data_IF_017656511858
#
_entry.id   IF_017656511858
#
_cell.length_a   1.000
_cell.length_b   1.000
_cell.length_c   1.000
_cell.angle_alpha   90.00
_cell.angle_beta   90.00
_cell.angle_gamma   90.00
#
_symmetry.space_group_name_H-M   'P 1'
#
loop_
_entity.id
_entity.type
_entity.pdbx_description
1 polymer ?
#
# COMPACT_ATOMS: atom_id res chain seq x y z
N UNK A 1 -1.86 10.06 0.22
CA UNK A 1 -2.90 11.00 -0.26
C UNK A 1 -2.91 11.70 0.99
N UNK A 2 -3.90 12.90 0.99
CA UNK A 2 -4.27 14.16 1.88
C UNK A 2 -5.03 13.66 2.82
N UNK A 3 -4.72 13.70 4.63
CA UNK A 3 -5.23 13.25 5.61
C UNK A 3 -5.49 14.26 6.56
N UNK A 4 -6.14 15.30 7.10
CA UNK A 4 -6.17 15.82 8.02
C UNK A 4 -6.08 15.36 9.28
N UNK A 5 -5.08 15.32 10.03
CA UNK A 5 -4.76 14.61 11.42
C UNK A 5 -4.07 13.58 11.45
N UNK A 6 -3.13 13.50 10.41
CA UNK A 6 -2.64 12.17 10.28
C UNK A 6 -1.61 12.11 11.56
N UNK A 7 -0.72 13.02 11.63
CA UNK A 7 -0.23 13.55 13.05
C UNK A 7 -0.54 12.67 14.14
N UNK A 8 -1.76 12.90 14.61
CA UNK A 8 -2.45 12.39 15.87
C UNK A 8 -3.02 11.55 15.70
N UNK A 9 -3.62 10.87 14.68
CA UNK A 9 -3.68 9.48 14.37
C UNK A 9 -2.53 8.30 14.18
N UNK A 10 -1.36 8.60 13.80
CA UNK A 10 -0.24 7.48 14.12
C UNK A 10 0.26 7.76 15.33
N UNK A 11 0.09 9.06 16.24
CA UNK A 11 0.46 9.51 17.40
C UNK A 11 -0.11 7.94 18.35
N UNK A 12 -1.50 7.91 18.27
CA UNK A 12 -1.98 7.33 19.12
C UNK A 12 -1.91 5.76 18.00
N UNK A 13 -1.79 5.68 17.01
CA UNK A 13 -1.40 4.03 16.48
C UNK A 13 -0.71 3.64 17.13
N UNK A 14 0.96 4.59 16.51
CA UNK A 14 2.17 3.91 17.77
C UNK A 14 1.85 3.92 19.50
N UNK A 15 1.15 4.56 19.92
CA UNK A 15 0.68 4.45 21.15
C UNK A 15 -0.12 2.84 21.71
N UNK A 16 -0.97 2.54 20.63
CA UNK A 16 -1.45 1.59 20.36
C UNK A 16 -1.31 0.46 20.22
N UNK A 17 -0.26 0.29 19.38
CA UNK A 17 0.28 -0.74 18.24
C UNK A 17 0.61 -2.09 19.37
N UNK A 18 0.06 -3.35 19.15
CA UNK A 18 0.15 -4.37 20.09
C UNK A 18 1.86 -4.65 19.73
N UNK A 19 2.14 -5.52 20.84
CA UNK A 19 3.56 -6.02 20.27
C UNK A 19 3.51 -7.22 19.93
N UNK A 20 4.35 -7.18 19.07
CA UNK A 20 4.63 -8.39 17.61
C UNK A 20 5.83 -8.04 17.14
N UNK A 21 6.45 -8.80 15.92
CA UNK A 21 7.53 -8.92 14.92
C UNK A 21 7.80 -7.56 13.77
N UNK A 22 6.38 -6.83 13.74
CA UNK A 22 6.29 -5.20 13.05
C UNK A 22 6.39 -4.41 14.06
N UNK A 23 6.72 -4.52 15.03
CA UNK A 23 6.14 -3.28 16.50
C UNK A 23 6.85 -2.20 15.68
N UNK A 24 6.62 -1.08 15.49
CA UNK A 24 7.39 0.04 15.09
C UNK A 24 7.46 0.27 13.15
N UNK A 25 7.15 -0.53 12.82
CA UNK A 25 7.55 -0.54 11.17
C UNK A 25 6.04 -0.10 10.88
N UNK A 26 6.23 0.86 9.99
CA UNK A 26 5.05 1.91 9.27
C UNK A 26 4.95 1.42 7.98
N UNK A 27 4.17 1.30 7.88
CA UNK A 27 3.54 0.78 6.40
C UNK A 27 2.27 1.34 5.40
N UNK A 28 2.78 1.73 3.97
CA UNK A 28 2.02 2.26 3.09
C UNK A 28 0.83 1.05 2.87
N UNK A 29 -0.29 1.18 2.36
CA UNK A 29 -1.96 0.65 2.02
C UNK A 29 -2.29 1.74 0.46
N UNK A 30 -2.01 0.63 -0.12
CA UNK A 30 -2.61 1.08 -1.66
C UNK A 30 -4.15 1.41 -1.63
N UNK A 31 -4.42 2.23 -2.05
CA UNK A 31 -6.12 2.99 -2.48
C UNK A 31 -7.40 1.94 -3.04
N UNK A 32 -6.83 0.54 -3.42
CA UNK A 32 -8.28 -0.32 -3.55
C UNK A 32 -8.04 -1.25 -1.80
N UNK A 33 -7.62 -1.05 -1.41
CA UNK A 33 -7.72 -2.10 0.05
C UNK A 33 -8.15 -1.92 1.15
N UNK A 34 -9.54 -1.85 1.36
CA UNK A 34 -10.06 -1.45 2.71
C UNK A 34 -9.67 -1.39 3.69
N UNK A 35 -9.57 -0.56 4.67
CA UNK A 35 -8.43 0.26 5.68
C UNK A 35 -9.48 0.64 6.82
N UNK A 36 -9.55 0.13 8.24
CA UNK A 36 -10.55 0.98 9.13
C UNK A 36 -9.90 2.17 9.32
N UNK A 37 -11.02 3.23 9.64
CA UNK A 37 -10.40 4.38 10.21
C UNK A 37 -9.97 5.55 8.79
N UNK A 38 -10.13 5.30 7.52
CA UNK A 38 -9.44 6.00 6.52
C UNK A 38 -10.38 5.40 5.14
N UNK A 39 -10.81 6.29 4.13
CA UNK A 39 -11.64 6.08 3.35
C UNK A 39 -11.33 5.37 1.90
N UNK A 40 -11.32 4.61 1.05
CA UNK A 40 -10.97 4.15 0.28
C UNK A 40 -12.27 4.12 -1.04
N UNK A 41 -10.92 4.99 -1.75
CA UNK A 41 -11.49 5.72 -3.10
C UNK A 41 -11.19 5.22 -4.89
N UNK A 42 -10.43 4.10 -4.53
CA UNK A 42 -10.06 3.11 -5.72
C UNK A 42 -9.58 4.12 -6.27
N UNK A 43 -8.94 5.20 -6.21
CA UNK A 43 -8.33 6.05 -7.33
C UNK A 43 -9.67 6.60 -7.84
N UNK A 44 -11.15 6.28 -7.98
CA UNK A 44 -12.10 6.88 -9.11
C UNK A 44 -12.67 8.47 -8.19
N UNK A 45 -13.85 8.71 -8.51
CA UNK A 45 -14.08 10.02 -8.44
C UNK A 45 -15.81 9.50 -7.73
N UNK A 46 -16.11 8.40 -7.76
CA UNK A 46 -17.32 7.69 -7.23
C UNK A 46 -17.11 7.63 -5.48
N UNK A 47 -18.70 7.80 -4.80
CA UNK A 47 -19.33 8.22 -3.31
C UNK A 47 -18.35 7.20 -2.54
N UNK A 48 -17.75 7.43 -1.80
CA UNK A 48 -16.89 6.53 -0.99
C UNK A 48 -17.41 5.58 -0.18
N UNK A 49 -19.01 5.62 -0.15
CA UNK A 49 -20.49 5.22 0.65
C UNK A 49 -20.27 3.46 -0.75
N UNK A 50 -20.19 3.75 -1.38
CA UNK A 50 -20.82 3.02 -2.59
C UNK A 50 -19.71 1.65 -2.82
N UNK A 51 -18.14 2.37 -2.46
CA UNK A 51 -16.68 1.58 -2.40
C UNK A 51 -16.39 1.04 -0.50
N UNK A 52 -18.12 1.24 0.16
CA UNK A 52 -17.60 0.52 1.26
C UNK A 52 -17.25 -0.68 1.38
N UNK A 53 -16.38 -1.57 2.26
CA UNK A 53 -16.38 -3.05 2.74
C UNK A 53 -15.39 -3.36 3.70
N UNK A 54 -15.88 -4.51 4.18
CA UNK A 54 -14.84 -5.02 5.31
C UNK A 54 -12.70 -4.53 5.10
N UNK A 55 -12.70 -4.02 5.95
CA UNK A 55 -11.10 -3.96 6.27
C UNK A 55 -10.05 -5.33 5.53
N UNK A 56 -9.29 -5.07 4.70
CA UNK A 56 -8.61 -6.16 3.71
C UNK A 56 -7.67 -7.01 5.01
N UNK A 57 -7.99 -8.32 4.75
CA UNK A 57 -7.17 -9.33 5.75
C UNK A 57 -5.59 -9.18 5.57
N UNK A 58 -4.81 -8.43 4.64
CA UNK A 58 -3.75 -8.18 4.62
C UNK A 58 -3.41 -7.15 5.41
N UNK A 59 -4.13 -5.75 5.83
CA UNK A 59 -4.06 -4.90 6.71
C UNK A 59 -4.42 -4.89 8.12
N UNK A 60 -5.58 -6.10 8.36
CA UNK A 60 -5.39 -6.35 9.52
C UNK A 60 -4.29 -7.55 10.48
N UNK A 61 -4.16 -8.45 9.22
CA UNK A 61 -3.01 -9.25 9.83
C UNK A 61 -1.62 -8.55 10.39
N UNK A 62 -1.21 -7.15 9.39
CA UNK A 62 -0.01 -6.28 9.58
C UNK A 62 -0.35 -5.50 10.62
N UNK A 63 -1.53 -4.88 11.28
CA UNK A 63 -2.18 -4.03 12.31
C UNK A 63 -1.91 -5.23 13.40
N UNK A 64 -2.22 -6.03 13.66
CA UNK A 64 -2.17 -7.37 14.37
C UNK A 64 -0.92 -8.15 15.03
N UNK A 65 0.27 -7.32 14.23
CA UNK A 65 1.64 -8.02 14.34
C UNK A 65 2.18 -6.74 14.47
N UNK A 66 1.94 -5.55 14.81
CA UNK A 66 2.28 -4.75 15.51
C UNK A 66 2.56 -3.00 14.75
N UNK A 67 2.14 -3.42 13.31
CA UNK A 67 2.91 -2.00 11.84
C UNK A 67 1.59 -1.16 11.98
N UNK A 68 2.49 -0.13 11.84
CA UNK A 68 1.68 1.30 12.36
C UNK A 68 1.26 1.32 10.37
N UNK A 69 -0.25 1.78 10.32
CA UNK A 69 -0.56 1.90 8.64
C UNK A 69 -0.02 3.66 8.56
N UNK A 70 0.87 3.81 7.66
CA UNK A 70 1.11 5.09 7.11
C UNK A 70 -0.10 6.06 6.84
N UNK A 71 -1.21 5.63 6.26
CA UNK A 71 -2.53 5.75 5.45
C UNK A 71 -2.09 5.50 3.86
N UNK A 72 -3.39 6.19 2.86
CA UNK A 72 -3.51 5.46 1.95
C UNK A 72 -2.71 6.12 0.58
N UNK A 73 -2.30 5.53 -0.09
CA UNK A 73 -0.79 5.56 -1.09
C UNK A 73 -2.41 5.44 -2.81
N UNK A 74 -2.46 6.66 -3.55
CA UNK A 74 -2.57 6.55 -4.82
C UNK A 74 -2.03 5.32 -5.44
N UNK A 75 -3.62 4.93 -6.33
CA UNK A 75 -4.02 3.78 -7.31
C UNK A 75 -4.04 4.81 -8.35
N UNK A 76 -3.96 3.97 -9.62
CA UNK A 76 -4.41 3.91 -10.64
C UNK A 76 -5.79 3.88 -10.46
N UNK A 77 -7.17 4.34 -10.86
CA UNK A 77 -8.59 4.09 -10.70
C UNK A 77 -8.52 2.74 -10.91
N UNK A 78 -9.54 2.36 -10.46
CA UNK A 78 -9.46 0.79 -10.33
C UNK A 78 -8.98 -0.38 -10.60
N UNK A 79 -7.48 -0.29 -10.04
CA UNK A 79 -6.45 -0.50 -10.34
C UNK A 79 -5.92 -0.96 -11.76
N UNK A 80 -6.70 -0.05 -12.60
CA UNK A 80 -6.52 -0.11 -14.06
C UNK A 80 -5.74 0.62 -14.71
N UNK A 81 -5.39 1.25 -15.76
CA UNK A 81 -4.57 2.07 -16.85
C UNK A 81 -4.19 3.55 -16.39
N UNK A 82 -5.36 4.34 -16.22
CA UNK A 82 -5.39 5.59 -16.10
C UNK A 82 -4.23 6.04 -14.73
N UNK A 83 -3.24 7.14 -14.87
CA UNK A 83 -2.09 7.36 -13.96
C UNK A 83 -2.68 8.44 -13.21
N UNK A 84 -2.91 8.11 -11.87
CA UNK A 84 -2.79 9.34 -11.20
C UNK A 84 -1.77 9.92 -10.47
N UNK A 85 -1.73 11.03 -9.90
CA UNK A 85 -1.10 12.28 -9.80
C UNK A 85 0.08 12.08 -9.49
N UNK A 86 0.63 10.82 -9.11
CA UNK A 86 1.96 10.67 -8.50
C UNK A 86 3.25 11.03 -9.18
N UNK A 87 4.08 11.62 -8.78
CA UNK A 87 5.11 11.68 -9.81
C UNK A 87 6.20 10.26 -9.36
N UNK A 88 7.32 10.33 -10.01
CA UNK A 88 8.77 8.91 -10.04
C UNK A 88 9.47 9.69 -9.20
N UNK A 89 9.82 9.36 -7.50
CA UNK A 89 10.69 9.97 -6.57
C UNK A 89 12.20 9.97 -7.55
N UNK A 90 12.64 9.21 -7.78
CA UNK A 90 13.74 9.27 -9.04
C UNK A 90 14.40 10.53 -9.76
N UNK A 91 12.61 11.20 -10.65
CA UNK A 91 12.66 11.90 -11.39
C UNK A 91 11.07 12.23 -11.83
N UNK A 92 10.84 13.48 -11.05
CA UNK A 92 9.43 13.93 -11.02
C UNK A 92 8.91 14.43 -12.62
N UNK A 93 9.64 14.37 -13.77
CA UNK A 93 9.29 14.62 -14.49
C UNK A 93 9.00 13.42 -15.38
N UNK A 94 8.99 12.04 -14.63
CA UNK A 94 8.40 11.15 -15.23
C UNK A 94 7.42 9.64 -14.29
N UNK A 95 6.92 8.99 -14.70
CA UNK A 95 5.96 8.48 -14.33
C UNK A 95 6.34 7.36 -13.06
N UNK A 96 5.71 6.89 -12.04
CA UNK A 96 6.24 6.38 -11.20
C UNK A 96 5.36 4.84 -11.38
N UNK A 97 5.36 4.51 -12.68
CA UNK A 97 4.48 3.34 -13.19
C UNK A 97 3.39 3.03 -12.06
N UNK A 98 2.37 1.91 -12.55
CA UNK A 98 0.99 1.43 -11.87
C UNK A 98 0.53 0.08 -11.74
N UNK A 99 -0.54 -0.24 -11.48
CA UNK A 99 -1.60 0.46 -10.79
C UNK A 99 -1.15 1.04 -8.99
N UNK A 100 0.11 0.24 -8.74
CA UNK A 100 1.02 0.65 -7.26
C UNK A 100 1.65 1.70 -7.15
N UNK A 101 1.35 2.74 -7.94
CA UNK A 101 1.90 4.09 -7.81
C UNK A 101 2.52 4.71 -7.14
N UNK A 102 1.80 5.22 -5.59
CA UNK A 102 1.59 5.47 -4.43
C UNK A 102 2.69 4.84 -3.72
N UNK A 103 2.31 3.40 -3.88
CA UNK A 103 3.04 2.53 -2.95
C UNK A 103 4.51 1.99 -3.04
N UNK A 104 4.95 2.38 -4.82
CA UNK A 104 6.08 2.69 -5.04
C UNK A 104 6.73 3.96 -4.70
N UNK A 105 5.88 4.88 -4.87
CA UNK A 105 6.75 5.87 -4.69
C UNK A 105 7.06 6.64 -3.45
N UNK A 106 6.00 6.34 -2.19
CA UNK A 106 6.49 6.27 -0.95
C UNK A 106 7.51 5.03 -0.58
N UNK A 107 7.69 4.11 -0.82
CA UNK A 107 8.64 3.86 -0.68
C UNK A 107 10.19 4.38 -1.28
N UNK A 108 9.84 4.71 -2.44
CA UNK A 108 11.27 5.22 -2.97
C UNK A 108 11.61 6.33 -2.53
N UNK A 109 10.68 7.48 -2.15
CA UNK A 109 10.72 8.28 -1.34
C UNK A 109 11.39 8.60 0.11
N UNK A 110 11.50 7.11 0.95
CA UNK A 110 11.85 7.01 2.03
C UNK A 110 10.68 7.30 2.82
N UNK A 111 9.37 7.09 2.71
CA UNK A 111 8.44 7.55 3.38
C UNK A 111 7.83 6.71 4.66
N UNK A 112 8.15 4.87 4.01
CA UNK A 112 7.70 3.86 4.53
C UNK A 112 8.99 3.09 4.55
N UNK A 113 9.18 2.07 5.19
CA UNK A 113 10.05 1.06 4.52
C UNK A 113 9.21 0.12 3.63
N UNK A 114 7.93 -0.37 3.47
CA UNK A 114 7.22 -1.21 2.90
C UNK A 114 6.01 -0.88 2.80
N UNK A 115 5.39 -1.04 1.62
CA UNK A 115 3.99 -0.71 1.35
C UNK A 115 3.12 -1.98 1.02
N UNK A 116 1.56 -2.58 1.03
CA UNK A 116 0.73 -2.82 -0.04
C UNK A 116 0.46 -2.51 -1.27
N UNK A 117 0.78 -3.44 -2.11
CA UNK A 117 0.37 -2.70 -2.97
C UNK A 117 -0.39 -4.49 -3.76
N UNK A 118 -1.07 -3.89 -5.40
CA UNK A 118 -1.61 -5.70 -6.00
C UNK A 118 -0.90 -5.62 -7.30
N UNK A 119 -1.15 -6.77 -8.06
CA UNK A 119 -0.84 -6.97 -9.12
C UNK A 119 -2.22 -8.03 -9.89
N UNK A 120 -2.51 -7.52 -10.73
CA UNK A 120 -3.30 -8.65 -11.79
C UNK A 120 -2.21 -8.79 -13.38
N UNK A 121 -2.27 -7.93 -13.89
CA UNK A 121 -0.62 -8.21 -14.73
C UNK A 121 0.80 -7.60 -14.65
N UNK A 122 1.02 -6.52 -14.20
CA UNK A 122 2.28 -6.33 -13.80
C UNK A 122 2.20 -4.95 -12.67
N UNK A 123 1.30 -4.68 -11.85
CA UNK A 123 1.10 -3.14 -11.11
C UNK A 123 1.23 -3.38 -9.47
N UNK A 124 2.41 -4.69 -9.50
CA UNK A 124 3.73 -4.54 -8.06
C UNK A 124 5.08 -4.38 -9.04
N UNK A 125 5.54 -4.97 -9.95
CA UNK A 125 6.87 -5.16 -10.17
C UNK A 125 7.27 -3.94 -11.04
N UNK A 126 6.14 -3.57 -11.92
CA UNK A 126 6.37 -2.14 -12.89
C UNK A 126 6.10 -0.80 -12.03
N UNK A 127 5.66 -1.13 -11.56
CA UNK A 127 6.26 0.57 -10.41
C UNK A 127 7.28 0.51 -9.56
N UNK A 128 7.70 -0.88 -9.27
CA UNK A 128 8.56 -1.09 -7.77
C UNK A 128 10.43 -0.79 -8.96
N UNK A 129 10.01 -1.33 -10.16
CA UNK A 129 11.03 -1.26 -11.17
C UNK A 129 11.63 0.32 -11.53
N UNK A 130 10.44 0.81 -11.93
CA UNK A 130 10.29 2.51 -12.06
C UNK A 130 11.01 3.47 -11.23
N UNK A 131 10.59 2.84 -9.63
CA UNK A 131 11.15 3.74 -8.52
C UNK A 131 11.96 3.29 -8.08
N UNK A 132 12.70 2.36 -8.62
CA UNK A 132 14.59 2.03 -7.74
C UNK A 132 13.91 0.88 -6.49
N UNK A 133 13.01 0.35 -6.45
CA UNK A 133 12.44 -0.45 -5.27
C UNK A 133 12.44 -1.97 -5.49
N UNK A 134 12.06 -2.76 -4.25
CA UNK A 134 12.14 -4.07 -4.35
C UNK A 134 10.63 -4.34 -4.24
N UNK A 135 10.05 -4.73 -5.59
CA UNK A 135 8.62 -5.46 -5.80
C UNK A 135 8.48 -6.62 -5.66
N UNK A 136 7.76 -7.57 -4.78
CA UNK A 136 7.55 -8.87 -4.45
C UNK A 136 5.95 -9.18 -5.36
N UNK A 137 5.90 -9.93 -6.08
CA UNK A 137 4.42 -10.59 -6.03
C UNK A 137 4.52 -12.25 -5.66
N UNK A 138 4.02 -12.93 -4.84
CA UNK A 138 4.22 -14.02 -4.31
C UNK A 138 3.26 -14.57 -5.74
N UNK A 139 3.02 -16.37 -5.38
CA UNK A 139 2.21 -17.05 -6.03
C UNK A 139 0.65 -16.80 -5.89
N UNK A 140 0.12 -17.00 -6.66
CA UNK A 140 -1.50 -16.77 -6.51
C UNK A 140 -2.24 -17.35 -5.04
N UNK A 141 -3.15 -16.44 -4.95
CA UNK A 141 -3.40 -16.91 -3.47
C UNK A 141 -2.90 -16.81 -2.05
N UNK A 142 -1.61 -17.13 -2.21
CA UNK A 142 -0.31 -16.69 -1.06
C UNK A 142 -0.82 -15.64 -0.04
N UNK A 143 -1.39 -14.44 -0.42
CA UNK A 143 -2.16 -13.50 0.63
C UNK A 143 -3.26 -13.12 0.34
N UNK A 144 -4.13 -13.50 0.73
CA UNK A 144 -5.68 -13.20 1.07
C UNK A 144 -5.50 -11.30 0.25
N UNK A 145 -6.83 -11.54 -0.59
CA UNK A 145 -7.61 -11.09 -1.31
C UNK A 145 -8.65 -10.16 -0.86
N UNK A 146 -8.65 -10.88 0.20
CA UNK A 146 -10.52 -10.30 0.97
C UNK A 146 -10.12 -8.59 1.48
N UNK A 147 -11.26 -8.21 1.58
CA UNK A 147 -11.53 -6.59 1.72
C UNK A 147 -10.56 -5.38 0.32
N UNK A 148 -10.06 -6.25 -0.56
CA UNK A 148 -9.46 -5.63 -1.45
C UNK A 148 -10.51 -5.87 -3.10
N UNK A 149 -10.75 -4.04 -3.18
CA UNK A 149 -11.62 -3.89 -4.70
C UNK A 149 -10.69 -4.64 -5.89
N UNK A 150 -11.56 -6.14 -6.11
CA UNK A 150 -10.84 -6.86 -7.27
C UNK A 150 -11.20 -5.87 -9.14
N UNK A 151 -10.16 -6.04 -9.47
CA UNK A 151 -10.16 -5.79 -11.18
C UNK A 151 -10.74 -7.14 -11.58
N UNK A 152 -9.62 -8.18 -11.62
CA UNK A 152 -10.00 -9.85 -12.09
C UNK A 152 -9.28 -10.66 -11.29
N UNK A 153 -10.18 -11.29 -10.81
CA UNK A 153 -9.99 -11.84 -9.10
C UNK A 153 -9.29 -13.04 -9.54
N UNK A 154 -9.09 -13.71 -11.15
CA UNK A 154 -8.56 -14.85 -11.50
C UNK A 154 -6.79 -14.87 -11.59
N UNK A 155 -6.41 -13.13 -11.29
CA UNK A 155 -5.40 -12.98 -11.79
C UNK A 155 -4.84 -12.10 -10.30
N UNK A 156 -5.98 -11.62 -9.58
CA UNK A 156 -5.10 -10.16 -8.75
C UNK A 156 -4.74 -10.59 -7.60
N UNK A 157 -3.55 -10.32 -7.50
CA UNK A 157 -2.09 -10.95 -6.12
C UNK A 157 -1.95 -9.73 -5.47
N UNK A 158 -1.89 -9.85 -4.51
CA UNK A 158 -1.53 -8.88 -2.72
C UNK A 158 -0.18 -9.11 -2.79
N UNK A 159 0.89 -7.77 -3.14
CA UNK A 159 1.91 -7.96 -3.42
C UNK A 159 2.75 -6.50 -2.27
N UNK A 160 3.98 -6.86 -2.52
CA UNK A 160 4.46 -5.56 -1.60
C UNK A 160 5.29 -5.00 -2.40
N UNK A 161 6.09 -3.78 -1.84
CA UNK A 161 6.73 -2.73 -1.97
C UNK A 161 8.53 -2.69 -1.09
N UNK A 162 8.74 -2.75 -1.45
CA UNK A 162 10.18 -2.98 -0.08
C UNK A 162 11.24 -1.74 -0.05
N UNK A 163 11.99 -1.27 0.50
CA UNK A 163 13.13 -0.36 0.50
C UNK A 163 14.31 -1.07 0.21
N UNK A 164 14.32 -2.92 0.68
CA UNK A 164 15.57 -4.22 0.37
C UNK A 164 14.63 -5.24 0.59
N UNK A 165 15.46 -6.12 0.38
CA UNK A 165 15.07 -7.72 0.68
C UNK A 165 15.18 -7.88 1.82
N UNK A 166 15.90 -7.54 2.59
CA UNK A 166 16.20 -8.35 4.14
C UNK A 166 14.61 -8.41 4.73
N UNK A 167 14.70 -9.67 5.80
CA UNK A 167 13.46 -9.95 6.48
C UNK A 167 13.47 -8.79 7.40
N UNK A 168 12.40 -7.96 7.60
CA UNK A 168 12.11 -7.00 8.74
C UNK A 168 12.50 -7.79 10.15
N UNK A 169 13.58 -7.43 10.45
CA UNK A 169 14.17 -7.69 11.79
C UNK A 169 15.83 -7.54 11.97
N UNK A 170 16.16 -6.32 11.90
CA UNK A 170 16.59 -5.28 12.37
C UNK A 170 16.90 -3.74 12.18
N UNK A 171 16.35 -3.65 13.74
CA UNK A 171 16.71 -2.00 13.69
C UNK A 171 18.03 -1.32 13.60
N UNK A 172 18.15 -0.98 12.51
CA UNK A 172 19.20 0.21 12.08
C UNK A 172 18.20 1.68 11.66
N UNK A 173 18.01 2.32 13.07
CA UNK A 173 18.40 3.70 13.69
C UNK A 173 19.12 3.74 14.90
#
# INVERSE_FOLDING_TARGET
MPEPGRAERLERAVSRAPNGPLRGLVVAVKDIFHMDGLPTTAGSTLPVDELAGPEAAAVSLLRSAGAVMLGKTVSTEFALFEPGPTRNPRNLAHTPGGSSSGSAAAVAAGHCPLALGSQTIGSVIRPAAYCGVVGYKPSYGRISTAGVIPLAESFDTVGLLASNCARGGGAAL
#
